data_IF_798909199184
#
_entry.id   IF_798909199184
#
_cell.length_a   1.000
_cell.length_b   1.000
_cell.length_c   1.000
_cell.angle_alpha   90.00
_cell.angle_beta   90.00
_cell.angle_gamma   90.00
#
_symmetry.space_group_name_H-M   'P 1'
#
loop_
_entity.id
_entity.type
_entity.pdbx_description
1 polymer ?
#
# COMPACT_ATOMS: atom_id res chain seq x y z
N UNK A 1 22.58 9.58 25.98
CA UNK A 1 24.32 10.01 25.77
C UNK A 1 25.03 9.01 25.99
N UNK A 2 25.41 8.77 27.40
CA UNK A 2 25.89 7.68 28.10
C UNK A 2 25.09 6.46 27.88
N UNK A 3 24.27 6.17 27.71
CA UNK A 3 23.68 4.94 27.52
C UNK A 3 23.97 4.49 25.55
N UNK A 4 24.21 5.10 25.11
CA UNK A 4 25.31 5.09 23.22
C UNK A 4 26.39 4.76 23.58
N UNK A 5 27.01 5.43 23.92
CA UNK A 5 28.79 5.22 24.23
C UNK A 5 29.10 3.90 25.03
N UNK A 6 27.93 3.66 26.42
CA UNK A 6 28.32 2.15 26.90
C UNK A 6 27.81 0.86 26.06
N UNK A 7 26.55 0.91 25.27
CA UNK A 7 26.33 -0.01 24.35
C UNK A 7 27.21 0.16 22.92
N UNK A 8 28.00 0.89 22.41
CA UNK A 8 29.31 0.93 21.53
C UNK A 8 30.50 -0.30 21.92
N UNK A 9 30.54 0.63 23.05
CA UNK A 9 31.91 0.15 24.16
C UNK A 9 31.88 -1.86 24.14
N UNK A 10 30.42 -1.60 24.78
CA UNK A 10 30.46 -3.45 24.97
C UNK A 10 30.03 -4.05 23.75
N UNK A 11 29.77 -3.50 22.67
CA UNK A 11 29.23 -3.94 21.02
C UNK A 11 30.87 -4.70 20.56
N UNK A 12 31.90 -3.56 20.74
CA UNK A 12 33.64 -3.58 20.66
C UNK A 12 33.71 -4.79 21.47
N UNK A 13 34.26 -4.45 22.73
CA UNK A 13 34.40 -5.51 23.99
C UNK A 13 33.88 -6.86 23.47
N UNK A 14 32.40 -7.82 23.21
CA UNK A 14 32.11 -8.51 22.53
C UNK A 14 32.89 -9.36 21.55
N UNK A 15 33.13 -8.31 20.39
CA UNK A 15 33.91 -9.06 18.96
C UNK A 15 35.01 -8.56 18.93
N UNK A 16 35.94 -8.62 20.55
CA UNK A 16 36.98 -8.32 20.88
C UNK A 16 38.22 -7.29 20.29
N UNK A 17 37.50 -6.49 19.99
CA UNK A 17 37.65 -4.97 19.68
C UNK A 17 38.02 -4.14 20.34
N UNK A 18 39.45 -4.56 21.36
CA UNK A 18 39.07 -3.42 22.74
C UNK A 18 40.49 -2.59 22.86
N UNK A 19 41.17 -2.36 21.48
CA UNK A 19 41.62 -0.95 21.80
C UNK A 19 40.65 -0.17 20.53
N UNK A 20 39.32 -0.26 20.16
CA UNK A 20 38.54 0.60 20.07
C UNK A 20 37.53 0.73 20.35
N UNK A 21 37.39 0.29 21.41
CA UNK A 21 36.44 0.29 22.91
C UNK A 21 36.78 1.86 24.11
N UNK A 22 38.08 1.35 23.87
CA UNK A 22 39.11 2.55 24.95
C UNK A 22 38.63 3.88 24.72
N UNK A 23 38.18 4.72 23.57
CA UNK A 23 37.88 5.83 23.47
C UNK A 23 36.05 6.10 24.21
N UNK A 24 35.41 5.25 24.07
CA UNK A 24 34.08 5.10 24.42
C UNK A 24 34.24 5.08 26.02
N UNK A 25 34.82 4.29 26.74
CA UNK A 25 34.93 3.91 27.90
C UNK A 25 35.21 5.22 28.65
N UNK A 26 36.40 5.28 28.08
CA UNK A 26 37.29 7.10 28.84
C UNK A 26 36.24 7.76 28.66
N UNK A 27 35.59 8.88 27.43
CA UNK A 27 34.07 9.49 27.41
C UNK A 27 33.32 9.47 28.12
N UNK A 28 32.81 8.11 28.65
CA UNK A 28 32.28 7.75 29.79
C UNK A 28 32.81 8.00 30.92
N UNK A 29 33.98 8.14 31.57
CA UNK A 29 34.57 8.07 32.83
C UNK A 29 35.22 10.11 32.82
N UNK A 30 34.57 10.51 31.84
CA UNK A 30 35.01 12.14 31.85
C UNK A 30 33.87 12.83 33.04
N UNK A 31 34.55 14.33 33.25
CA UNK A 31 33.48 14.97 33.82
C UNK A 31 32.20 15.05 34.18
N UNK A 32 31.54 14.70 35.33
CA UNK A 32 29.94 15.12 35.63
C UNK A 32 29.75 13.40 35.80
N UNK A 33 30.38 12.23 35.73
CA UNK A 33 29.79 10.89 36.07
C UNK A 33 29.09 10.67 37.66
N UNK A 34 29.32 11.56 38.32
CA UNK A 34 28.10 12.14 39.62
C UNK A 34 27.01 12.08 39.33
N UNK A 35 26.70 12.67 37.85
CA UNK A 35 25.22 13.15 38.16
C UNK A 35 24.36 11.86 37.04
N UNK A 36 25.54 11.01 36.80
CA UNK A 36 24.83 9.87 35.58
C UNK A 36 23.89 8.52 36.94
N UNK A 37 22.70 8.65 36.10
CA UNK A 37 22.35 7.86 36.95
C UNK A 37 22.04 6.32 37.56
N UNK A 38 21.83 6.22 38.44
CA UNK A 38 22.48 5.21 39.22
C UNK A 38 22.29 3.85 38.23
N UNK A 39 21.47 3.39 37.22
CA UNK A 39 21.49 2.23 36.54
C UNK A 39 22.38 2.44 35.41
N UNK A 40 22.76 3.42 34.58
CA UNK A 40 23.67 3.73 33.77
C UNK A 40 24.96 3.79 34.26
N UNK A 41 25.13 4.40 35.28
CA UNK A 41 26.51 3.97 36.12
C UNK A 41 26.98 2.41 36.64
N UNK A 42 26.24 1.84 36.87
CA UNK A 42 25.99 0.17 37.05
C UNK A 42 26.05 -0.48 36.06
N UNK A 43 25.41 0.10 35.10
CA UNK A 43 26.00 -0.79 33.23
C UNK A 43 27.35 -0.94 32.97
N UNK A 44 27.41 0.74 33.18
CA UNK A 44 29.14 1.05 32.84
C UNK A 44 30.23 -0.01 33.56
N UNK A 45 29.74 0.60 34.67
CA UNK A 45 31.11 -0.34 36.07
C UNK A 45 31.21 -2.05 35.75
N UNK A 46 30.13 -2.54 34.97
CA UNK A 46 29.81 -4.04 34.32
C UNK A 46 30.49 -3.54 33.32
N UNK A 47 30.64 -3.50 32.34
CA UNK A 47 31.45 -3.12 31.15
C UNK A 47 32.65 -3.12 31.02
N UNK A 48 32.79 -2.32 32.29
CA UNK A 48 34.69 -2.09 32.48
C UNK A 48 35.07 -3.32 33.23
N UNK A 49 34.37 -4.02 34.46
CA UNK A 49 34.57 -5.73 34.71
C UNK A 49 35.20 -6.30 32.86
N UNK A 50 34.49 -6.59 32.15
CA UNK A 50 34.64 -7.09 31.23
C UNK A 50 36.20 -6.84 30.45
N UNK A 51 35.98 -5.79 30.14
CA UNK A 51 37.02 -4.65 29.49
C UNK A 51 37.95 -5.03 30.41
N UNK A 52 38.23 -4.63 31.51
CA UNK A 52 39.37 -4.82 31.91
C UNK A 52 39.72 -6.41 32.27
N UNK A 53 39.05 -7.24 32.42
CA UNK A 53 39.35 -8.30 32.50
C UNK A 53 39.98 -9.36 31.40
N UNK A 54 39.28 -8.97 30.12
CA UNK A 54 39.83 -8.80 29.02
C UNK A 54 41.32 -8.55 28.34
N UNK A 55 41.63 -7.63 29.26
CA UNK A 55 42.71 -6.86 29.20
C UNK A 55 43.97 -7.19 29.94
N UNK A 56 43.50 -7.97 30.81
CA UNK A 56 44.42 -8.21 31.87
C UNK A 56 44.64 -7.69 32.84
N UNK A 57 44.08 -6.32 33.31
CA UNK A 57 44.45 -5.46 34.18
C UNK A 57 43.37 -5.72 35.16
N UNK A 58 44.23 -6.22 35.63
CA UNK A 58 43.33 -6.90 37.29
C UNK A 58 43.22 -5.66 38.71
N UNK A 59 43.86 -4.78 38.64
CA UNK A 59 43.42 -3.72 39.21
C UNK A 59 42.28 -3.29 39.34
N UNK A 60 42.11 -2.49 38.17
CA UNK A 60 41.08 -1.54 37.60
C UNK A 60 40.00 -2.87 37.28
N UNK A 61 39.82 -3.75 37.13
CA UNK A 61 38.98 -4.82 37.18
C UNK A 61 38.50 -4.87 38.46
N UNK A 62 39.22 -5.16 39.46
CA UNK A 62 39.10 -5.55 41.01
C UNK A 62 38.44 -4.17 41.34
N UNK A 63 38.99 -2.58 40.92
CA UNK A 63 38.30 -1.34 41.20
C UNK A 63 36.52 -1.41 41.20
N UNK A 64 36.59 -1.53 39.74
CA UNK A 64 35.45 -1.89 38.97
C UNK A 64 33.80 -2.62 39.87
N UNK A 65 34.93 -4.24 40.12
CA UNK A 65 33.64 -5.26 41.39
C UNK A 65 33.28 -4.58 42.36
N UNK A 66 34.74 -3.58 43.03
CA UNK A 66 34.07 -3.19 44.17
C UNK A 66 33.12 -2.17 43.75
N UNK A 67 33.02 -1.19 42.95
CA UNK A 67 32.63 0.12 42.64
C UNK A 67 30.73 -1.05 42.28
N UNK A 68 30.66 -2.30 41.83
CA UNK A 68 29.53 -2.63 41.69
C UNK A 68 28.66 -3.02 42.73
N UNK A 69 29.79 -3.98 43.77
CA UNK A 69 29.37 -4.45 44.95
C UNK A 69 28.74 -3.07 46.02
N UNK A 70 29.41 -2.13 46.28
CA UNK A 70 29.02 -1.21 46.89
C UNK A 70 27.87 -0.32 46.76
N UNK A 71 27.82 -0.43 45.69
CA UNK A 71 26.31 0.21 44.21
C UNK A 71 25.16 -0.03 43.65
N UNK A 72 25.48 -1.43 43.89
CA UNK A 72 23.78 -2.36 43.27
C UNK A 72 22.99 -2.18 44.69
N UNK A 73 21.65 -1.82 44.40
CA UNK A 73 20.94 -1.65 45.28
C UNK A 73 19.74 -3.10 45.17
N UNK A 74 18.90 -3.50 46.24
CA UNK A 74 18.32 -4.17 46.47
C UNK A 74 17.18 -4.32 45.79
N UNK A 75 16.65 -3.00 44.77
CA UNK A 75 15.40 -3.18 44.53
C UNK A 75 15.58 -2.76 42.50
N UNK A 76 16.48 -2.76 42.35
CA UNK A 76 17.02 -2.34 40.72
C UNK A 76 16.31 -3.30 40.01
N UNK A 77 15.34 -2.50 39.21
CA UNK A 77 15.12 -3.39 37.63
C UNK A 77 16.01 -3.81 36.75
N UNK A 78 16.76 -5.46 36.75
CA UNK A 78 17.65 -5.87 35.98
C UNK A 78 17.45 -6.48 34.65
N UNK A 79 16.16 -6.78 34.74
CA UNK A 79 15.83 -7.34 33.12
C UNK A 79 16.13 -6.99 32.34
N UNK A 80 16.50 -5.33 32.16
CA UNK A 80 16.56 -5.01 30.68
C UNK A 80 18.86 -5.38 30.65
N UNK A 81 18.94 -4.95 31.62
CA UNK A 81 20.39 -5.44 31.89
C UNK A 81 21.12 -6.99 32.25
N UNK A 82 20.09 -7.78 32.45
CA UNK A 82 20.40 -9.29 32.52
C UNK A 82 21.08 -10.04 31.88
N UNK A 83 21.69 -9.73 30.61
CA UNK A 83 22.78 -9.88 30.23
C UNK A 83 23.89 -9.81 30.10
N UNK A 84 24.30 -8.80 30.70
CA UNK A 84 25.62 -8.02 31.11
C UNK A 84 25.81 -8.90 32.69
N UNK A 85 25.08 -8.47 33.72
CA UNK A 85 24.95 -9.02 34.95
C UNK A 85 25.56 -10.91 34.62
N UNK A 86 24.37 -11.75 34.08
CA UNK A 86 25.21 -13.03 33.67
C UNK A 86 26.50 -12.71 33.27
N UNK A 87 27.08 -12.09 32.05
CA UNK A 87 28.26 -12.06 31.73
C UNK A 87 29.64 -11.47 33.14
N UNK A 88 29.28 -10.49 33.51
CA UNK A 88 29.92 -10.11 35.10
C UNK A 88 30.48 -11.39 35.65
N UNK A 89 28.73 -12.13 36.17
CA UNK A 89 28.89 -13.12 37.11
C UNK A 89 29.77 -14.66 36.47
N UNK A 90 30.18 -14.29 35.20
CA UNK A 90 31.05 -15.33 34.81
C UNK A 90 32.57 -14.84 34.84
N UNK A 91 32.89 -13.48 34.72
CA UNK A 91 34.25 -12.96 35.28
C UNK A 91 34.40 -13.01 36.76
N UNK A 92 32.98 -13.10 37.48
CA UNK A 92 33.23 -13.21 39.18
C UNK A 92 34.08 -14.15 39.48
N UNK A 93 33.50 -14.85 38.59
CA UNK A 93 33.48 -16.70 38.79
C UNK A 93 35.12 -17.41 38.49
N UNK A 94 35.60 -16.82 37.39
CA UNK A 94 36.48 -16.81 36.96
C UNK A 94 37.90 -16.46 37.85
N UNK A 95 37.30 -15.22 38.34
CA UNK A 95 38.23 -14.55 39.20
C UNK A 95 38.36 -14.44 40.90
N UNK A 96 37.75 -15.52 40.97
CA UNK A 96 37.25 -16.22 42.66
C UNK A 96 36.93 -14.73 43.54
N UNK A 97 35.71 -14.37 42.73
CA UNK A 97 35.25 -12.47 43.33
C UNK A 97 33.70 -13.30 44.32
N UNK A 98 33.81 -14.33 45.04
CA UNK A 98 32.35 -15.41 45.66
C UNK A 98 31.75 -14.26 46.00
N UNK A 99 31.87 -13.44 47.22
CA UNK A 99 30.78 -12.56 47.69
C UNK A 99 30.45 -11.26 46.69
N UNK A 100 31.52 -10.98 45.43
CA UNK A 100 30.34 -10.04 44.55
C UNK A 100 29.62 -10.83 43.58
N UNK A 101 29.90 -12.32 43.76
CA UNK A 101 28.81 -13.22 42.84
C UNK A 101 27.55 -13.71 43.28
N UNK A 102 27.63 -13.43 44.75
CA UNK A 102 26.65 -13.93 45.13
C UNK A 102 25.63 -12.73 45.84
N UNK A 103 26.07 -11.53 45.91
CA UNK A 103 25.61 -9.68 45.83
C UNK A 103 25.10 -9.86 44.76
N UNK A 104 25.05 -10.17 43.28
CA UNK A 104 24.53 -9.89 42.28
C UNK A 104 23.40 -10.95 42.08
N UNK A 105 23.38 -12.39 42.12
CA UNK A 105 23.09 -13.80 42.28
C UNK A 105 21.08 -12.93 43.28
N UNK A 106 21.76 -12.41 44.46
CA UNK A 106 20.71 -11.99 45.65
C UNK A 106 19.97 -11.41 44.79
N UNK A 107 20.47 -9.96 43.69
CA UNK A 107 19.28 -9.38 43.76
C UNK A 107 18.56 -9.74 42.21
N UNK A 108 19.14 -10.83 41.07
CA UNK A 108 18.79 -11.13 40.11
C UNK A 108 17.51 -12.23 40.07
N UNK A 109 18.10 -12.90 40.88
CA UNK A 109 17.39 -14.27 41.12
C UNK A 109 15.57 -14.10 41.51
N UNK A 110 15.55 -13.59 42.68
CA UNK A 110 14.21 -13.00 42.86
C UNK A 110 13.13 -12.37 41.78
N UNK A 111 13.78 -11.53 40.80
CA UNK A 111 13.12 -10.90 40.05
C UNK A 111 12.61 -11.95 38.75
N UNK A 112 14.08 -12.81 38.30
CA UNK A 112 13.61 -13.36 37.14
C UNK A 112 12.09 -14.90 37.62
N UNK A 113 12.54 -15.14 38.76
CA UNK A 113 11.39 -15.71 39.64
C UNK A 113 10.29 -15.24 39.67
N UNK A 114 9.97 -14.23 39.95
CA UNK A 114 8.99 -13.23 39.98
C UNK A 114 8.09 -13.10 38.73
N UNK A 115 8.83 -12.70 38.17
CA UNK A 115 8.40 -12.21 36.29
C UNK A 115 8.14 -13.84 35.91
N UNK A 116 8.83 -14.49 36.35
CA UNK A 116 8.15 -16.18 35.65
C UNK A 116 9.08 -16.50 34.02
N UNK A 117 10.43 -16.03 34.02
CA UNK A 117 10.76 -15.79 32.60
C UNK A 117 12.08 -16.98 33.00
N UNK A 118 11.40 -18.07 32.41
CA UNK A 118 12.23 -19.22 32.27
C UNK A 118 13.42 -19.48 31.82
N UNK A 119 13.48 -18.75 30.60
CA UNK A 119 14.86 -18.74 30.05
C UNK A 119 16.14 -17.98 30.46
N UNK A 120 15.05 -16.72 31.97
CA UNK A 120 16.52 -16.34 33.02
C UNK A 120 17.04 -16.99 34.19
N UNK A 121 15.92 -17.91 34.24
CA UNK A 121 15.68 -18.54 35.41
C UNK A 121 16.79 -20.14 35.37
N UNK A 122 16.88 -20.39 34.31
CA UNK A 122 17.62 -21.61 33.61
C UNK A 122 19.25 -20.69 33.48
N UNK A 123 19.37 -19.32 33.46
CA UNK A 123 20.76 -18.34 33.22
C UNK A 123 21.19 -18.33 34.40
N UNK A 124 20.32 -18.07 35.59
CA UNK A 124 20.86 -18.01 37.22
C UNK A 124 21.47 -19.11 37.25
N UNK A 125 20.31 -20.06 37.31
CA UNK A 125 21.17 -21.54 37.75
C UNK A 125 21.72 -22.46 37.09
N UNK A 126 22.05 -22.03 36.13
CA UNK A 126 23.46 -22.67 35.33
C UNK A 126 24.74 -21.85 35.66
N UNK A 127 24.89 -20.46 36.37
CA UNK A 127 25.35 -19.80 37.22
C UNK A 127 25.78 -20.75 38.46
N UNK A 128 24.85 -21.12 38.91
CA UNK A 128 24.59 -21.28 40.56
C UNK A 128 25.49 -22.55 40.57
N UNK A 129 25.02 -23.32 39.20
CA UNK A 129 25.09 -24.93 38.82
C UNK A 129 26.96 -24.88 38.91
N UNK A 130 27.73 -23.77 38.60
CA UNK A 130 29.20 -23.80 38.05
C UNK A 130 30.23 -22.98 39.33
N UNK A 131 29.37 -22.45 40.04
CA UNK A 131 29.76 -21.83 41.47
C UNK A 131 29.96 -23.23 42.28
N UNK A 132 29.03 -24.03 42.54
CA UNK A 132 28.88 -24.53 43.31
C UNK A 132 30.05 -26.03 42.81
N UNK A 133 30.21 -26.22 41.33
CA UNK A 133 30.81 -27.51 40.97
C UNK A 133 32.26 -26.81 41.30
N UNK A 134 32.68 -25.47 40.91
CA UNK A 134 34.25 -24.77 41.14
C UNK A 134 34.47 -25.27 42.25
N UNK A 135 33.26 -24.76 43.50
CA UNK A 135 33.59 -25.45 45.14
C UNK A 135 33.56 -26.32 45.71
N UNK A 136 33.22 -27.61 44.92
CA UNK A 136 33.02 -29.25 45.20
C UNK A 136 31.75 -28.78 46.42
N UNK A 137 30.62 -28.43 46.29
CA UNK A 137 29.51 -28.41 46.98
C UNK A 137 28.56 -29.10 46.04
N UNK A 138 28.78 -30.59 46.26
CA UNK A 138 27.66 -31.73 45.46
C UNK A 138 26.56 -31.48 45.59
N UNK A 139 25.98 -31.41 47.07
CA UNK A 139 24.29 -31.43 47.21
C UNK A 139 24.00 -30.30 46.88
N UNK A 140 24.45 -29.03 47.23
CA UNK A 140 23.93 -27.67 45.99
C UNK A 140 23.75 -28.13 44.52
N UNK A 141 25.03 -28.40 44.12
CA UNK A 141 24.90 -28.45 43.03
C UNK A 141 23.53 -29.41 42.14
N UNK A 142 23.41 -30.97 43.03
CA UNK A 142 22.66 -31.42 42.36
C UNK A 142 21.09 -30.99 42.82
N UNK A 143 20.45 -30.31 43.82
CA UNK A 143 19.47 -29.56 43.62
C UNK A 143 19.71 -28.60 42.44
N UNK A 144 20.16 -27.29 42.29
CA UNK A 144 20.37 -26.66 41.35
C UNK A 144 20.25 -27.27 40.02
N UNK A 145 20.72 -28.43 39.65
CA UNK A 145 20.74 -29.06 38.34
C UNK A 145 19.32 -30.15 38.60
N UNK A 146 18.40 -30.61 39.63
CA UNK A 146 17.26 -30.88 39.41
C UNK A 146 16.34 -29.98 39.05
N UNK A 147 16.53 -28.29 39.58
CA UNK A 147 15.51 -27.53 39.29
C UNK A 147 15.48 -27.19 37.69
N UNK A 148 16.96 -27.24 37.03
CA UNK A 148 17.68 -26.54 36.20
C UNK A 148 16.80 -28.06 35.19
N UNK A 149 17.09 -29.11 35.27
CA UNK A 149 16.25 -30.17 34.34
C UNK A 149 14.56 -30.07 34.58
N UNK A 150 13.81 -29.76 35.70
CA UNK A 150 12.30 -28.95 35.54
C UNK A 150 11.90 -28.26 34.61
N UNK A 151 12.88 -27.09 34.47
CA UNK A 151 12.17 -26.08 34.30
C UNK A 151 12.68 -25.67 32.95
N UNK A 152 13.66 -26.91 32.28
CA UNK A 152 14.15 -26.85 30.88
C UNK A 152 12.81 -27.83 30.38
N UNK A 153 12.75 -29.19 31.00
CA UNK A 153 11.48 -29.51 30.15
C UNK A 153 10.36 -28.49 30.15
N UNK A 154 10.11 -27.66 31.22
CA UNK A 154 9.14 -26.87 30.92
C UNK A 154 8.79 -26.22 29.76
N UNK A 155 10.52 -25.60 29.32
CA UNK A 155 10.62 -24.72 28.56
C UNK A 155 10.54 -25.04 26.70
N UNK A 156 10.97 -26.22 26.74
CA UNK A 156 11.04 -26.89 25.45
C UNK A 156 9.65 -27.56 25.30
N UNK A 157 8.45 -27.51 26.05
CA UNK A 157 6.82 -27.40 25.74
C UNK A 157 6.20 -26.31 25.29
N UNK A 158 6.94 -25.21 25.86
CA UNK A 158 6.55 -23.84 25.72
C UNK A 158 6.96 -23.53 24.66
N UNK A 159 8.20 -23.43 23.93
CA UNK A 159 8.84 -23.16 23.26
C UNK A 159 8.25 -23.92 21.81
N UNK A 160 7.59 -25.25 21.74
CA UNK A 160 7.17 -26.31 20.75
C UNK A 160 5.95 -25.42 20.70
N UNK A 161 4.91 -25.20 21.33
CA UNK A 161 3.64 -25.22 21.27
C UNK A 161 3.33 -23.44 20.47
N UNK A 162 4.51 -22.51 21.23
CA UNK A 162 4.69 -21.45 20.21
C UNK A 162 5.29 -21.67 18.94
N UNK A 163 5.99 -22.42 18.51
CA UNK A 163 6.59 -22.54 17.16
C UNK A 163 5.23 -23.12 16.33
N UNK A 164 4.37 -24.09 16.89
CA UNK A 164 3.51 -24.86 16.84
C UNK A 164 2.24 -23.59 16.15
N UNK A 165 2.18 -22.85 17.28
CA UNK A 165 0.85 -21.29 16.49
C UNK A 165 1.49 -20.93 15.71
N UNK A 166 2.55 -20.41 15.57
CA UNK A 166 3.54 -19.34 14.86
C UNK A 166 3.17 -20.11 13.10
N UNK A 167 3.57 -21.33 13.09
CA UNK A 167 3.59 -21.76 11.31
C UNK A 167 2.13 -22.07 11.50
N UNK A 168 1.18 -22.09 12.38
CA UNK A 168 -0.64 -22.44 12.10
C UNK A 168 -1.10 -20.70 11.55
N UNK A 169 -0.79 -19.99 12.31
CA UNK A 169 -0.82 -18.21 12.28
C UNK A 169 -0.28 -18.03 10.52
N UNK A 170 0.71 -18.42 10.04
CA UNK A 170 1.64 -18.02 9.03
C UNK A 170 0.83 -18.00 7.53
N UNK A 171 0.55 -20.20 8.16
CA UNK A 171 -0.75 -20.33 6.72
C UNK A 171 -1.77 -20.03 6.85
N UNK A 172 -2.49 -19.33 7.90
CA UNK A 172 -3.75 -18.75 7.88
C UNK A 172 -3.91 -17.36 7.38
N UNK A 173 -2.52 -16.94 7.31
CA UNK A 173 -2.27 -15.29 6.38
C UNK A 173 -1.97 -16.07 5.28
N UNK A 174 -1.48 -16.28 4.50
CA UNK A 174 -0.84 -17.28 3.60
C UNK A 174 -2.44 -17.25 2.71
N UNK A 175 -3.42 -18.20 3.46
CA UNK A 175 -4.64 -18.40 2.60
C UNK A 175 -5.91 -17.54 2.40
N UNK A 176 -5.38 -16.38 3.63
CA UNK A 176 -6.18 -15.44 3.74
C UNK A 176 -5.51 -14.08 2.36
N UNK A 177 -4.41 -14.41 2.23
CA UNK A 177 -3.76 -13.61 1.29
C UNK A 177 -4.26 -13.70 -0.45
N UNK A 178 -4.42 -15.40 -0.30
CA UNK A 178 -4.49 -16.03 -1.48
C UNK A 178 -6.47 -15.73 -2.16
N UNK A 179 -7.17 -15.87 -0.88
CA UNK A 179 -8.23 -16.07 -1.03
C UNK A 179 -8.66 -14.08 -1.54
N UNK A 180 -7.65 -13.18 -0.92
CA UNK A 180 -8.24 -11.75 -1.19
C UNK A 180 -7.89 -11.52 -2.52
N UNK A 181 -6.73 -11.92 -3.20
CA UNK A 181 -6.35 -11.70 -4.64
C UNK A 181 -7.58 -12.41 -5.15
N UNK A 182 -8.19 -13.67 -5.02
CA UNK A 182 -9.12 -14.43 -5.87
C UNK A 182 -10.48 -13.43 -5.93
N UNK A 183 -10.78 -12.69 -4.75
CA UNK A 183 -11.90 -11.68 -4.59
C UNK A 183 -11.64 -10.52 -5.71
N UNK A 184 -10.34 -10.10 -5.24
CA UNK A 184 -10.13 -8.84 -6.17
C UNK A 184 -9.53 -8.91 -7.75
N UNK A 185 -9.48 -10.26 -8.01
CA UNK A 185 -9.50 -10.49 -9.65
C UNK A 185 -11.10 -10.83 -10.17
N UNK A 186 -11.46 -11.12 -9.33
CA UNK A 186 -12.47 -11.25 -9.59
C UNK A 186 -14.17 -10.36 -9.94
N UNK A 187 -13.69 -9.59 -8.85
CA UNK A 187 -14.23 -7.98 -8.96
C UNK A 187 -13.93 -7.04 -9.69
N UNK A 188 -12.56 -7.17 -10.37
CA UNK A 188 -11.84 -6.82 -11.75
C UNK A 188 -12.40 -7.20 -12.35
N UNK A 189 -12.73 -8.26 -12.84
CA UNK A 189 -13.21 -8.70 -13.99
C UNK A 189 -15.01 -8.46 -14.33
N UNK A 190 -15.73 -8.40 -13.22
CA UNK A 190 -17.02 -8.01 -12.71
C UNK A 190 -16.95 -6.88 -13.27
N UNK A 191 -16.37 -5.67 -13.16
CA UNK A 191 -16.58 -4.64 -12.99
C UNK A 191 -16.34 -4.18 -14.40
N UNK A 192 -14.87 -4.77 -15.62
CA UNK A 192 -14.82 -4.49 -16.67
C UNK A 192 -15.79 -5.09 -17.61
N UNK A 193 -16.79 -5.76 -17.13
CA UNK A 193 -17.79 -6.60 -17.59
C UNK A 193 -19.39 -5.83 -17.58
N UNK A 194 -18.60 -4.90 -16.35
CA UNK A 194 -20.06 -3.85 -16.16
C UNK A 194 -19.88 -2.62 -16.40
N UNK A 195 -18.90 -2.34 -17.24
CA UNK A 195 -18.34 -1.10 -17.91
C UNK A 195 -18.72 -0.76 -19.21
N UNK A 196 -18.57 -2.23 -20.30
CA UNK A 196 -18.71 -2.01 -21.53
C UNK A 196 -20.36 -2.57 -22.04
N UNK A 197 -20.26 -1.89 -23.29
CA UNK A 197 -21.79 -2.47 -24.00
C UNK A 197 -20.84 -4.25 -24.95
N UNK A 198 -21.78 -5.10 -24.46
CA UNK A 198 -21.41 -7.15 -24.95
C UNK A 198 -21.06 -6.69 -26.38
N UNK A 199 -22.17 -5.94 -27.61
CA UNK A 199 -22.10 -6.07 -28.62
C UNK A 199 -21.16 -5.34 -29.23
N UNK A 200 -20.60 -3.93 -29.23
CA UNK A 200 -19.44 -3.42 -29.46
C UNK A 200 -18.41 -3.05 -28.67
N UNK A 201 -18.73 -3.55 -27.63
CA UNK A 201 -17.22 -3.33 -26.77
C UNK A 201 -16.85 -2.06 -26.32
N UNK A 202 -17.56 -0.82 -26.70
CA UNK A 202 -17.50 0.41 -26.20
C UNK A 202 -17.86 0.19 -24.94
N UNK A 203 -17.45 1.53 -24.63
CA UNK A 203 -17.50 2.21 -23.01
C UNK A 203 -19.45 1.89 -23.32
N UNK A 204 -20.28 1.73 -21.76
CA UNK A 204 -21.44 1.46 -21.70
C UNK A 204 -21.81 3.02 -21.62
N UNK A 205 -23.29 2.88 -20.90
CA UNK A 205 -24.28 4.09 -20.31
C UNK A 205 -23.74 4.79 -18.87
N UNK A 206 -22.74 3.42 -18.26
CA UNK A 206 -22.64 3.32 -16.76
C UNK A 206 -21.22 4.12 -16.53
N UNK A 207 -20.49 3.42 -17.78
CA UNK A 207 -18.90 4.25 -17.57
C UNK A 207 -18.80 6.02 -18.32
N UNK A 208 -19.80 5.47 -19.33
CA UNK A 208 -19.91 7.01 -19.48
C UNK A 208 -20.08 8.35 -18.45
N UNK A 209 -21.75 8.10 -17.89
CA UNK A 209 -21.42 8.70 -16.89
C UNK A 209 -20.43 9.21 -15.55
N UNK A 210 -19.77 8.33 -15.47
CA UNK A 210 -18.27 8.44 -14.56
C UNK A 210 -17.51 8.93 -15.24
N UNK A 211 -17.03 8.91 -16.62
CA UNK A 211 -16.04 9.65 -17.48
C UNK A 211 -16.57 11.13 -17.37
N UNK A 212 -17.79 11.30 -17.84
CA UNK A 212 -18.20 12.87 -17.92
C UNK A 212 -18.66 13.36 -16.92
N UNK A 213 -18.56 12.98 -15.61
CA UNK A 213 -18.23 14.00 -14.58
C UNK A 213 -16.74 13.93 -14.06
N UNK A 214 -15.85 13.24 -14.48
CA UNK A 214 -14.72 13.05 -14.38
C UNK A 214 -13.90 14.50 -15.32
N UNK A 215 -14.60 14.17 -16.39
CA UNK A 215 -14.16 15.55 -17.17
C UNK A 215 -14.80 17.00 -17.64
N UNK A 216 -15.75 16.70 -16.59
CA UNK A 216 -16.74 18.30 -16.51
C UNK A 216 -15.87 18.92 -15.19
N UNK A 217 -15.53 18.03 -13.90
CA UNK A 217 -15.51 18.55 -12.65
C UNK A 217 -13.71 19.09 -13.40
N UNK A 218 -12.67 18.76 -13.88
CA UNK A 218 -11.50 18.59 -14.26
C UNK A 218 -11.50 20.05 -15.35
N UNK A 219 -12.60 20.08 -16.19
CA UNK A 219 -12.73 21.31 -17.51
C UNK A 219 -13.19 22.64 -16.80
N UNK A 220 -14.17 22.57 -15.82
CA UNK A 220 -14.42 23.43 -14.54
C UNK A 220 -13.49 24.18 -13.94
N UNK A 221 -12.67 23.46 -13.38
CA UNK A 221 -11.56 23.50 -12.30
C UNK A 221 -10.31 24.55 -13.36
N UNK A 222 -10.19 24.05 -14.67
CA UNK A 222 -9.10 24.52 -15.41
C UNK A 222 -9.78 25.50 -16.84
N UNK A 223 -11.01 25.81 -16.96
CA UNK A 223 -11.19 26.87 -17.85
C UNK A 223 -11.16 26.13 -19.55
N UNK A 224 -11.53 24.55 -19.28
CA UNK A 224 -11.04 23.93 -20.55
C UNK A 224 -12.30 23.46 -20.92
N UNK A 225 -12.62 24.03 -23.03
CA UNK A 225 -14.24 23.69 -23.51
C UNK A 225 -13.95 22.04 -23.76
N UNK A 226 -15.10 21.76 -23.32
CA UNK A 226 -15.57 20.34 -24.04
C UNK A 226 -16.73 20.38 -25.12
N UNK A 227 -16.24 19.50 -25.92
CA UNK A 227 -17.63 19.31 -27.02
C UNK A 227 -18.35 17.34 -26.14
N UNK A 228 -19.54 17.87 -26.16
CA UNK A 228 -20.03 16.35 -26.06
C UNK A 228 -21.07 16.15 -27.19
N UNK A 229 -21.07 15.07 -27.48
CA UNK A 229 -21.37 14.57 -28.95
C UNK A 229 -22.75 13.26 -28.59
N UNK A 230 -23.80 13.96 -28.90
CA UNK A 230 -24.58 12.68 -29.26
C UNK A 230 -24.84 12.15 -30.42
N UNK A 231 -24.94 11.07 -31.04
CA UNK A 231 -25.27 10.27 -32.91
C UNK A 231 -26.53 9.57 -32.30
N UNK A 232 -27.16 9.18 -33.80
CA UNK A 232 -28.46 8.26 -33.87
C UNK A 232 -28.28 7.61 -35.48
N UNK A 233 -28.35 6.52 -35.30
CA UNK A 233 -28.23 6.02 -36.91
C UNK A 233 -29.97 5.76 -37.64
N UNK A 234 -29.44 6.91 -38.97
CA UNK A 234 -30.75 7.09 -39.59
C UNK A 234 -31.72 5.71 -39.72
N UNK A 235 -32.85 6.10 -39.41
CA UNK A 235 -33.73 4.90 -39.83
C UNK A 235 -33.30 3.62 -39.60
N UNK A 236 -32.80 3.09 -38.63
CA UNK A 236 -32.08 2.53 -37.75
C UNK A 236 -33.08 1.10 -37.75
N UNK A 237 -34.76 1.31 -37.14
CA UNK A 237 -35.71 0.56 -37.16
C UNK A 237 -35.97 0.04 -38.37
N UNK A 238 -35.87 0.58 -39.36
CA UNK A 238 -36.42 0.57 -40.40
C UNK A 238 -35.63 -0.82 -41.38
N UNK A 239 -34.09 -0.21 -40.79
CA UNK A 239 -32.76 -1.13 -41.30
C UNK A 239 -33.36 -2.59 -40.86
N UNK A 240 -33.27 -3.02 -39.41
CA UNK A 240 -33.54 -3.91 -38.74
C UNK A 240 -35.05 -4.62 -39.44
N UNK A 241 -35.82 -3.83 -39.47
CA UNK A 241 -37.02 -4.57 -39.65
C UNK A 241 -37.02 -5.28 -41.15
N UNK A 242 -36.32 -4.64 -41.79
CA UNK A 242 -36.07 -5.16 -43.31
C UNK A 242 -35.03 -5.96 -43.19
N UNK A 243 -33.36 -6.27 -42.93
CA UNK A 243 -32.94 -6.61 -43.11
C UNK A 243 -32.57 -7.51 -42.03
N UNK A 244 -33.49 -7.55 -40.94
CA UNK A 244 -32.97 -8.44 -39.26
C UNK A 244 -32.27 -8.14 -38.57
N UNK A 245 -32.16 -8.60 -37.20
CA UNK A 245 -31.50 -7.83 -36.21
C UNK A 245 -30.17 -8.29 -36.36
N UNK A 246 -29.43 -9.60 -36.96
CA UNK A 246 -28.39 -9.86 -37.19
C UNK A 246 -27.19 -9.10 -38.14
N UNK A 247 -28.09 -8.60 -39.12
CA UNK A 247 -27.80 -7.55 -39.99
C UNK A 247 -27.34 -6.06 -39.28
N UNK A 248 -28.56 -6.01 -38.33
CA UNK A 248 -28.67 -4.37 -37.23
C UNK A 248 -26.88 -4.58 -36.57
N UNK A 249 -27.30 -5.58 -35.67
CA UNK A 249 -26.12 -6.59 -34.59
C UNK A 249 -24.51 -5.72 -35.75
N UNK A 250 -24.69 -5.96 -36.77
CA UNK A 250 -23.21 -5.88 -37.47
C UNK A 250 -23.07 -4.20 -38.12
N UNK A 251 -24.20 -3.88 -38.28
CA UNK A 251 -24.04 -2.45 -38.87
C UNK A 251 -23.99 -2.07 -37.28
N UNK A 252 -24.61 -1.81 -36.29
CA UNK A 252 -23.66 -1.41 -34.56
C UNK A 252 -22.10 -1.42 -34.35
N UNK A 253 -21.57 -2.50 -35.14
CA UNK A 253 -20.41 -2.83 -34.98
C UNK A 253 -19.41 -2.07 -35.68
N UNK A 254 -19.90 -2.10 -36.94
CA UNK A 254 -19.24 -1.17 -37.73
C UNK A 254 -19.48 0.32 -37.50
N UNK A 255 -20.50 1.19 -37.16
CA UNK A 255 -20.22 2.20 -36.82
C UNK A 255 -19.58 2.43 -35.33
N UNK A 256 -19.77 1.74 -34.60
CA UNK A 256 -18.96 1.55 -33.57
C UNK A 256 -17.75 1.43 -33.50
N UNK A 257 -17.01 0.48 -34.54
CA UNK A 257 -15.69 0.89 -35.21
C UNK A 257 -15.49 1.93 -35.90
N UNK A 258 -15.76 2.40 -36.58
CA UNK A 258 -15.89 3.81 -37.25
C UNK A 258 -15.30 5.17 -36.04
N UNK A 259 -16.53 4.94 -34.89
CA UNK A 259 -16.31 6.00 -34.05
C UNK A 259 -15.28 6.15 -33.34
N UNK A 260 -14.61 4.90 -32.99
CA UNK A 260 -13.73 4.17 -32.10
C UNK A 260 -12.50 4.94 -32.72
N UNK A 261 -11.93 4.57 -33.98
CA UNK A 261 -11.14 5.02 -34.53
C UNK A 261 -11.05 6.39 -34.87
N UNK A 262 -11.66 7.26 -34.87
CA UNK A 262 -11.90 8.41 -35.22
C UNK A 262 -11.42 8.99 -33.57
N UNK A 263 -12.28 8.56 -32.43
CA UNK A 263 -12.08 9.30 -31.29
C UNK A 263 -11.20 8.82 -31.34
N UNK A 264 -10.49 7.69 -31.05
CA UNK A 264 -8.83 7.68 -30.89
C UNK A 264 -7.50 8.43 -31.67
N UNK A 265 -7.70 8.39 -32.78
CA UNK A 265 -7.37 9.94 -33.35
C UNK A 265 -7.15 11.11 -32.48
N UNK A 266 -8.63 11.66 -31.96
CA UNK A 266 -8.86 12.66 -31.40
C UNK A 266 -8.89 12.64 -30.02
N UNK A 267 -8.33 11.60 -29.49
CA UNK A 267 -7.81 11.85 -27.89
C UNK A 267 -9.21 11.73 -27.18
N UNK A 268 -9.98 11.55 -27.93
CA UNK A 268 -11.62 11.44 -27.33
C UNK A 268 -11.95 10.22 -25.98
N UNK A 269 -13.21 10.51 -25.60
CA UNK A 269 -13.91 9.26 -24.98
C UNK A 269 -15.70 8.84 -26.19
N UNK A 270 -15.29 7.51 -26.06
CA UNK A 270 -16.61 7.03 -26.21
C UNK A 270 -17.39 5.84 -25.63
N UNK A 271 -18.78 5.99 -26.42
CA UNK A 271 -19.85 5.03 -25.53
C UNK A 271 -21.09 5.14 -26.07
N UNK A 272 -21.35 3.51 -25.93
CA UNK A 272 -22.64 3.39 -26.48
C UNK A 272 -23.70 3.64 -25.62
N UNK A 273 -24.45 4.71 -25.76
CA UNK A 273 -25.65 4.96 -24.47
C UNK A 273 -26.89 4.35 -25.09
N UNK A 274 -27.17 3.68 -25.72
CA UNK A 274 -28.44 2.38 -26.15
C UNK A 274 -28.61 2.24 -27.13
N UNK A 275 -29.64 1.51 -27.50
CA UNK A 275 -29.74 1.03 -29.04
C UNK A 275 -29.16 1.08 -30.32
N UNK A 276 -29.79 2.49 -30.57
CA UNK A 276 -28.57 2.92 -32.03
C UNK A 276 -27.59 4.58 -31.81
N UNK A 277 -28.05 4.62 -30.40
CA UNK A 277 -27.77 5.86 -30.18
C UNK A 277 -25.88 5.62 -29.44
N UNK A 278 -24.76 6.38 -29.95
CA UNK A 278 -23.68 6.65 -29.60
C UNK A 278 -23.36 7.86 -28.63
N UNK A 279 -22.72 8.38 -27.85
CA UNK A 279 -21.73 9.63 -27.06
C UNK A 279 -20.26 9.54 -27.06
N UNK A 280 -19.80 10.62 -27.54
CA UNK A 280 -18.47 10.85 -27.27
C UNK A 280 -18.30 12.36 -27.01
N UNK A 281 -17.50 12.35 -25.99
CA UNK A 281 -16.78 13.78 -25.56
C UNK A 281 -15.25 14.02 -25.41
N UNK A 282 -15.33 15.06 -26.30
CA UNK A 282 -14.22 15.87 -26.47
C UNK A 282 -13.51 17.00 -25.51
N UNK A 283 -12.74 16.76 -24.84
CA UNK A 283 -11.85 17.88 -23.49
C UNK A 283 -10.85 18.66 -24.52
N UNK A 284 -10.64 19.62 -24.20
CA UNK A 284 -9.34 20.84 -24.65
C UNK A 284 -9.45 20.57 -26.28
N UNK A 285 -11.00 20.94 -27.11
CA UNK A 285 -11.28 21.07 -28.31
C UNK A 285 -11.67 22.32 -28.69
N UNK A 286 -11.32 22.96 -29.38
CA UNK A 286 -12.14 23.98 -30.12
C UNK A 286 -13.55 23.82 -30.71
N UNK A 287 -14.20 24.85 -31.12
CA UNK A 287 -15.54 24.75 -31.68
C UNK A 287 -15.24 24.19 -33.48
N UNK A 288 -14.28 24.51 -33.97
CA UNK A 288 -13.86 24.21 -35.40
C UNK A 288 -13.54 22.69 -35.52
N UNK A 289 -12.77 22.56 -34.50
CA UNK A 289 -11.98 20.90 -34.46
C UNK A 289 -13.61 20.01 -34.12
N UNK A 290 -14.80 20.45 -33.11
CA UNK A 290 -15.61 20.00 -33.07
C UNK A 290 -16.53 19.43 -34.36
N UNK A 291 -16.55 20.38 -34.95
CA UNK A 291 -17.28 20.76 -36.53
C UNK A 291 -16.36 19.97 -37.00
N UNK A 292 -15.34 19.79 -37.21
CA UNK A 292 -14.24 18.75 -38.30
C UNK A 292 -14.61 17.45 -37.76
N UNK A 293 -14.73 17.14 -36.55
CA UNK A 293 -14.53 15.75 -36.13
C UNK A 293 -15.78 14.96 -36.43
N UNK A 294 -17.29 16.01 -36.32
CA UNK A 294 -18.58 15.37 -36.85
C UNK A 294 -18.55 15.74 -38.49
N UNK A 295 -18.16 16.10 -39.02
CA UNK A 295 -17.99 16.01 -40.81
C UNK A 295 -17.13 14.77 -41.16
N UNK A 296 -15.92 14.59 -40.35
CA UNK A 296 -15.49 12.78 -40.68
C UNK A 296 -15.79 12.40 -40.47
N UNK A 297 -16.86 12.06 -39.42
CA UNK A 297 -17.14 10.91 -38.77
C UNK A 297 -18.34 11.11 -39.92
N UNK A 298 -19.04 11.81 -39.98
CA UNK A 298 -20.44 11.35 -41.42
C UNK A 298 -19.43 11.21 -42.37
N UNK A 299 -18.42 11.68 -42.74
CA UNK A 299 -17.79 11.18 -44.33
C UNK A 299 -17.31 9.68 -43.97
N UNK A 300 -16.76 9.25 -43.04
CA UNK A 300 -16.08 7.86 -42.47
C UNK A 300 -17.36 6.60 -42.66
N UNK A 301 -18.75 6.88 -42.45
CA UNK A 301 -19.75 6.13 -41.98
C UNK A 301 -20.35 6.02 -42.97
N UNK A 302 -20.40 7.56 -44.43
CA UNK A 302 -20.68 7.37 -45.29
C UNK A 302 -20.20 6.47 -46.47
N UNK A 303 -18.53 6.73 -46.35
CA UNK A 303 -17.61 5.34 -46.79
C UNK A 303 -17.80 4.00 -46.53
N UNK A 304 -18.59 3.53 -45.79
CA UNK A 304 -18.66 2.06 -45.35
C UNK A 304 -19.97 1.55 -46.68
N UNK A 305 -20.67 2.82 -46.73
CA UNK A 305 -21.47 1.68 -48.38
C UNK A 305 -22.40 0.63 -47.53
N UNK A 306 -22.70 0.90 -46.62
CA UNK A 306 -23.96 -0.37 -45.92
C UNK A 306 -25.02 0.21 -46.71
N UNK A 307 -25.19 -0.74 -47.42
CA UNK A 307 -26.75 -0.79 -48.38
C UNK A 307 -28.50 -0.25 -47.45
N UNK A 308 -28.71 0.60 -47.23
CA UNK A 308 -30.06 0.86 -46.60
C UNK A 308 -30.81 1.42 -47.96
N UNK A 309 -31.61 0.28 -48.67
CA UNK A 309 -32.48 0.62 -49.34
C UNK A 309 -34.02 1.50 -48.93
N UNK A 310 -34.44 0.83 -47.75
CA UNK A 310 -35.39 1.42 -46.84
C UNK A 310 -35.64 3.05 -46.38
N UNK A 311 -34.23 3.38 -46.30
CA UNK A 311 -33.85 4.60 -45.88
C UNK A 311 -34.62 5.60 -46.25
N UNK A 312 -35.08 6.66 -45.89
CA UNK A 312 -35.81 8.46 -46.45
C UNK A 312 -34.44 8.72 -46.78
N UNK A 313 -33.12 9.18 -45.74
CA UNK A 313 -32.16 9.74 -46.49
C UNK A 313 -31.09 9.83 -47.41
N UNK A 314 -30.65 8.44 -47.55
CA UNK A 314 -29.87 8.05 -48.80
C UNK A 314 -29.96 6.18 -48.42
N UNK A 315 -29.78 5.91 -49.75
CA UNK A 315 -29.90 4.07 -50.08
C UNK A 315 -28.62 3.81 -49.31
N UNK A 316 -27.70 4.09 -48.29
CA UNK A 316 -27.00 3.88 -47.38
C UNK A 316 -27.13 4.13 -46.09
N UNK A 317 -26.46 3.65 -44.95
CA UNK A 317 -26.73 3.33 -43.54
C UNK A 317 -26.20 5.09 -43.64
N UNK A 318 -26.60 6.03 -42.85
CA UNK A 318 -26.29 7.29 -42.65
C UNK A 318 -26.45 7.49 -41.18
N UNK A 319 -25.89 8.60 -40.34
CA UNK A 319 -26.09 8.82 -39.01
C UNK A 319 -26.23 10.78 -39.15
N UNK A 320 -27.64 10.59 -37.79
CA UNK A 320 -27.67 12.20 -37.32
C UNK A 320 -26.67 12.47 -35.89
N UNK A 321 -26.10 13.86 -35.88
CA UNK A 321 -25.25 14.24 -34.92
C UNK A 321 -25.61 15.58 -34.28
N UNK A 322 -25.73 15.45 -32.92
CA UNK A 322 -25.82 16.64 -32.40
C UNK A 322 -25.18 16.86 -31.25
N UNK A 323 -24.21 18.38 -31.44
CA UNK A 323 -22.99 18.65 -30.38
C UNK A 323 -23.08 19.76 -29.90
N UNK A 324 -23.16 19.61 -28.67
CA UNK A 324 -22.66 20.80 -27.82
C UNK A 324 -21.27 21.25 -27.53
N UNK A 325 -21.00 22.16 -27.73
CA UNK A 325 -19.80 22.95 -27.27
C UNK A 325 -19.97 24.18 -26.02
N UNK A 326 -18.94 23.89 -25.25
CA UNK A 326 -18.56 25.15 -24.09
C UNK A 326 -17.57 25.12 -22.89
N UNK A 327 -17.39 26.09 -22.58
CA UNK A 327 -16.31 25.66 -21.57
C UNK A 327 -17.04 25.46 -19.89
N UNK A 328 -17.52 24.21 -19.40
CA UNK A 328 -18.20 24.32 -18.76
C UNK A 328 -17.94 24.96 -17.72
N UNK A 329 -18.98 26.42 -16.56
CA UNK A 329 -19.30 27.03 -16.00
C UNK A 329 -19.81 26.61 -14.39
N UNK A 330 -19.46 26.93 -13.12
CA UNK A 330 -19.75 26.46 -12.10
C UNK A 330 -21.70 26.57 -12.24
N UNK A 331 -21.76 25.48 -11.98
CA UNK A 331 -23.13 25.49 -11.77
C UNK A 331 -23.70 24.56 -13.28
N UNK A 332 -23.09 24.19 -14.28
CA UNK A 332 -23.39 23.36 -15.29
C UNK A 332 -22.97 22.20 -14.85
N UNK A 333 -23.66 21.19 -14.94
CA UNK A 333 -23.36 19.95 -15.03
C UNK A 333 -23.49 19.00 -16.11
N UNK A 334 -22.61 17.62 -16.60
CA UNK A 334 -22.60 16.68 -17.89
C UNK A 334 -23.35 16.96 -18.53
N UNK A 335 -25.29 16.43 -17.53
CA UNK A 335 -26.20 16.15 -18.24
C UNK A 335 -26.86 17.56 -18.90
N UNK A 336 -26.02 18.99 -18.53
CA UNK A 336 -27.30 20.19 -19.15
C UNK A 336 -26.32 20.15 -20.78
N UNK A 337 -25.05 19.41 -20.96
CA UNK A 337 -24.62 19.49 -22.37
C UNK A 337 -25.04 18.46 -22.98
N UNK A 338 -25.19 17.26 -22.62
CA UNK A 338 -25.94 16.09 -23.02
C UNK A 338 -27.52 16.45 -23.37
N UNK A 339 -28.09 17.15 -22.72
CA UNK A 339 -29.31 17.40 -23.23
C UNK A 339 -29.85 18.68 -24.42
N UNK A 340 -28.49 19.32 -24.38
CA UNK A 340 -28.28 20.41 -25.35
C UNK A 340 -27.91 19.88 -26.87
N UNK A 341 -27.00 18.43 -26.47
CA UNK A 341 -26.92 17.74 -27.64
C UNK A 341 -27.83 17.28 -28.53
N UNK A 342 -28.67 16.75 -27.40
CA UNK A 342 -29.74 15.80 -28.04
C UNK A 342 -31.06 16.79 -28.75
N UNK A 343 -30.81 17.58 -28.06
CA UNK A 343 -31.68 19.46 -29.24
C UNK A 343 -31.21 19.51 -29.94
N UNK A 344 -29.71 19.32 -30.46
CA UNK A 344 -28.83 19.45 -31.73
C UNK A 344 -29.47 18.56 -32.32
N UNK A 345 -29.72 17.39 -32.01
CA UNK A 345 -29.63 15.31 -32.99
C UNK A 345 -31.30 16.01 -33.08
N UNK A 346 -32.00 16.29 -32.01
CA UNK A 346 -33.45 16.47 -32.65
C UNK A 346 -33.62 17.53 -33.81
N UNK A 347 -33.39 18.42 -33.96
CA UNK A 347 -32.98 19.50 -35.40
C UNK A 347 -32.62 18.71 -36.55
N UNK A 348 -31.47 18.22 -36.41
CA UNK A 348 -31.10 17.73 -37.36
C UNK A 348 -31.58 16.13 -38.05
N UNK A 349 -32.47 15.59 -36.96
CA UNK A 349 -33.63 14.47 -37.41
C UNK A 349 -35.16 15.04 -38.16
N UNK A 350 -35.14 16.19 -37.44
CA UNK A 350 -36.18 16.70 -38.07
C UNK A 350 -36.31 17.71 -39.58
N UNK A 351 -35.04 18.11 -39.91
CA UNK A 351 -35.13 19.20 -40.64
C UNK A 351 -33.98 18.53 -42.19
N UNK A 352 -32.72 17.58 -41.65
CA UNK A 352 -32.03 16.91 -42.87
C UNK A 352 -31.89 15.17 -42.47
N UNK A 353 -31.58 15.31 -41.67
CA UNK A 353 -30.79 13.69 -41.53
C UNK A 353 -29.31 13.76 -42.28
N UNK A 354 -28.54 12.64 -42.28
CA UNK A 354 -27.73 12.25 -42.56
C UNK A 354 -25.97 13.71 -42.84
N UNK A 355 -26.73 14.40 -40.85
CA UNK A 355 -25.88 15.55 -40.70
C UNK A 355 -25.65 16.28 -39.38
N UNK A 356 -24.89 17.15 -39.18
CA UNK A 356 -24.82 17.36 -38.12
C UNK A 356 -25.37 19.01 -37.41
N UNK A 357 -25.35 18.96 -36.15
CA UNK A 357 -25.71 20.78 -35.52
C UNK A 357 -24.87 20.78 -34.51
N UNK A 358 -24.06 21.51 -34.40
CA UNK A 358 -23.35 22.31 -33.06
C UNK A 358 -24.21 23.60 -32.87
N UNK A 359 -23.69 23.57 -31.37
CA UNK A 359 -24.25 24.47 -30.61
C UNK A 359 -23.86 24.80 -28.86
N UNK A 360 -23.96 26.44 -28.50
CA UNK A 360 -23.68 25.86 -27.12
C UNK A 360 -24.40 25.69 -26.30
N UNK A 361 -25.00 26.00 -24.66
CA UNK A 361 -26.24 25.77 -23.74
C UNK A 361 -27.15 26.93 -23.86
N UNK A 362 -26.69 27.73 -24.30
CA UNK A 362 -27.84 28.69 -24.64
C UNK A 362 -28.33 28.39 -26.21
N UNK A 363 -29.54 28.35 -26.43
CA UNK A 363 -30.48 27.70 -27.71
C UNK A 363 -30.11 28.81 -28.30
N UNK A 364 -29.91 30.18 -28.28
CA UNK A 364 -29.69 31.26 -28.74
C UNK A 364 -28.83 31.83 -29.39
N UNK A 365 -27.60 30.84 -28.89
CA UNK A 365 -26.19 31.50 -29.66
C UNK A 365 -26.06 30.17 -30.99
N UNK A 366 -25.05 31.30 -32.12
CA UNK A 366 -24.83 30.74 -33.30
C UNK A 366 -24.99 29.27 -33.48
N UNK A 367 -25.64 28.24 -33.89
CA UNK A 367 -26.09 27.24 -34.47
C UNK A 367 -25.62 27.32 -35.91
N UNK A 368 -24.14 25.82 -36.04
CA UNK A 368 -23.57 25.56 -36.76
C UNK A 368 -24.49 24.46 -37.66
N UNK A 369 -24.87 24.45 -38.85
CA UNK A 369 -25.22 23.00 -39.10
C UNK A 369 -24.41 22.39 -40.82
N UNK A 370 -24.08 21.38 -41.05
CA UNK A 370 -23.50 20.71 -42.12
C UNK A 370 -24.11 21.26 -43.27
N UNK A 371 -23.52 21.44 -44.07
CA UNK A 371 -24.69 21.61 -45.56
C UNK A 371 -24.67 19.98 -46.41
N UNK A 372 -25.93 20.01 -45.92
CA UNK A 372 -26.70 19.26 -47.03
C UNK A 372 -25.44 18.79 -48.45
N UNK A 373 -25.41 17.92 -48.31
CA UNK A 373 -25.12 17.15 -49.41
C UNK A 373 -26.09 16.68 -50.87
#
# INVERSE_FOLDING_TARGET
MYAFYGNMAECLILQDRLQEAKPYLEYLHKDGWEQVALTDRLFIDIVDVIYYHKMGDVQKRNESIQMIHQNLPDNLTVLDFFSDYYRCCLVLLETDQDESFWRIIEVIEPQVVNFKIINLQLKVLSLKMKFYRKHNQNAEYLQAAGLYYELSERNEVVTRNMLSSMITLRKNLENMRKARMKAERKNMVLQERSEQDPLTRMANRFRLNDYAEEVFAYSQENDIPVAMEILDIDYFKEYNDNYGHQEGDRCLVSIANTIRNLVEEAEGFCARYGGDEFVIIYANVTREQAVSFAEELRRRVLALEMEHRFSKALPVVTISQGICWGIPRKGNRSWDFLHAADNMLYRVKKFSRNNYCVGGLDETEDVTMGTAL
#
